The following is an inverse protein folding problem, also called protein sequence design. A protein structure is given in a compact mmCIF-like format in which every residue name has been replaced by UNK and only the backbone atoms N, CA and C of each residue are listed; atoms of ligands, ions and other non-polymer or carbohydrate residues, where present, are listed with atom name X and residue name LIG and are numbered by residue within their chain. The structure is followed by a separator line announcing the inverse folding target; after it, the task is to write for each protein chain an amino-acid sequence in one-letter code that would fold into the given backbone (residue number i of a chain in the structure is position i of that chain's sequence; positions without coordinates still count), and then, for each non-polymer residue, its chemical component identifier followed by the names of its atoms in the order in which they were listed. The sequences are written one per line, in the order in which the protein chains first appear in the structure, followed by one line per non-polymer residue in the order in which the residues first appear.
data_IF_505612180825
#
_entry.id   IF_505612180825
#
_cell.length_a   1.000
_cell.length_b   1.000
_cell.length_c   1.000
_cell.angle_alpha   90.00
_cell.angle_beta   90.00
_cell.angle_gamma   90.00
#
_symmetry.space_group_name_H-M   'P 1'
#
loop_
_entity.id
_entity.type
_entity.pdbx_description
1 polymer ?
#
# COMPACT_ATOMS: atom_id res chain seq x y z
N UNK A 1 -12.25 -12.21 7.88
CA UNK A 1 -11.15 -12.36 6.38
C UNK A 1 -11.73 -10.47 6.99
N UNK A 2 -11.33 -10.38 7.72
CA UNK A 2 -11.36 -8.48 8.15
C UNK A 2 -9.58 -8.00 8.04
N UNK A 3 -8.61 -8.38 8.37
CA UNK A 3 -7.05 -8.63 8.38
C UNK A 3 -6.53 -7.51 6.74
N UNK A 4 -8.08 -7.91 6.24
CA UNK A 4 -7.77 -7.53 4.63
C UNK A 4 -7.38 -6.36 3.90
N UNK A 5 -8.12 -5.58 4.84
CA UNK A 5 -8.42 -4.43 4.29
C UNK A 5 -8.23 -2.75 4.65
N UNK A 6 -7.26 -3.03 5.87
CA UNK A 6 -6.30 -2.29 6.46
C UNK A 6 -4.97 -1.97 5.65
N UNK A 7 -4.18 -3.41 4.81
CA UNK A 7 -2.86 -3.13 4.35
C UNK A 7 -2.82 -2.30 3.13
N UNK A 8 -4.12 -1.71 1.96
CA UNK A 8 -3.42 -0.66 0.81
C UNK A 8 -4.03 0.58 1.99
N UNK A 9 -4.31 0.77 2.83
CA UNK A 9 -4.41 1.84 3.53
C UNK A 9 -2.95 2.07 4.83
N UNK A 10 -2.94 1.10 5.08
CA UNK A 10 -1.65 1.22 6.16
C UNK A 10 -0.07 1.31 5.57
N UNK A 11 -0.36 0.69 4.58
CA UNK A 11 0.71 1.00 3.24
C UNK A 11 1.15 2.64 3.28
N UNK A 12 0.11 3.47 3.35
CA UNK A 12 0.24 5.10 3.43
C UNK A 12 0.43 5.39 5.05
N UNK A 13 0.44 4.59 5.75
CA UNK A 13 0.41 5.07 7.51
C UNK A 13 2.06 4.39 8.07
N UNK A 14 2.90 3.26 7.41
CA UNK A 14 4.10 3.34 7.07
C UNK A 14 5.17 4.13 7.51
N UNK A 15 4.68 5.71 7.48
CA UNK A 15 5.54 6.71 7.61
C UNK A 15 5.61 7.30 9.00
N UNK A 16 4.27 6.55 10.13
CA UNK A 16 5.22 6.89 11.48
C UNK A 16 5.54 6.30 12.57
N UNK A 17 6.84 5.81 12.32
CA UNK A 17 7.48 5.20 13.33
C UNK A 17 7.56 5.88 14.28
N UNK A 18 6.82 5.41 14.86
CA UNK A 18 6.65 5.55 16.78
C UNK A 18 8.23 5.85 17.37
N UNK A 19 9.14 7.16 17.83
CA UNK A 19 10.46 6.94 18.33
C UNK A 19 10.99 6.09 19.01
N UNK A 20 10.15 5.01 19.48
CA UNK A 20 10.19 3.97 20.85
C UNK A 20 10.51 2.57 20.56
N UNK A 21 11.39 2.26 20.03
CA UNK A 21 11.82 0.97 19.94
C UNK A 21 13.08 0.46 19.32
N UNK A 22 14.25 -0.04 20.37
CA UNK A 22 15.75 -0.11 20.17
C UNK A 22 15.45 -1.28 19.80
N UNK A 23 16.45 -1.71 18.58
CA UNK A 23 17.21 -3.07 18.39
C UNK A 23 16.10 -4.38 17.52
N UNK A 24 14.77 -3.97 18.27
CA UNK A 24 13.39 -4.77 17.41
C UNK A 24 13.64 -3.72 16.27
N UNK A 25 13.21 -2.59 15.74
CA UNK A 25 12.68 -2.05 14.78
C UNK A 25 13.66 -2.49 13.49
N UNK A 26 14.58 -2.71 13.46
CA UNK A 26 15.65 -3.24 12.17
C UNK A 26 15.00 -4.24 11.79
N UNK A 27 14.71 -5.68 12.45
CA UNK A 27 14.48 -6.89 12.35
C UNK A 27 12.82 -6.46 11.29
N UNK A 28 12.20 -5.85 12.36
CA UNK A 28 10.86 -5.75 11.91
C UNK A 28 10.54 -4.66 10.30
N UNK A 29 11.57 -3.69 9.93
CA UNK A 29 11.64 -2.88 8.64
C UNK A 29 11.83 -3.97 7.89
N UNK A 30 12.68 -4.73 8.00
CA UNK A 30 13.33 -5.89 6.44
C UNK A 30 12.16 -6.69 6.65
N UNK A 31 11.78 -6.91 7.36
CA UNK A 31 10.49 -8.50 7.36
C UNK A 31 9.19 -7.61 6.84
N UNK A 32 8.76 -6.83 7.18
CA UNK A 32 7.70 -5.73 6.41
C UNK A 32 8.39 -5.27 5.06
N UNK A 33 9.13 -5.31 4.85
CA UNK A 33 9.86 -4.95 3.23
C UNK A 33 9.46 -5.97 2.83
N UNK A 34 10.23 -7.45 3.16
CA UNK A 34 10.08 -8.83 2.79
C UNK A 34 8.78 -9.19 2.22
N UNK A 35 7.68 -8.45 3.12
CA UNK A 35 6.21 -9.41 3.08
C UNK A 35 5.66 -8.30 1.84
N UNK A 36 6.60 -7.01 1.92
CA UNK A 36 5.35 -6.01 0.47
C UNK A 36 5.71 -6.75 -0.67
N UNK A 37 7.22 -7.13 -0.59
CA UNK A 37 7.92 -7.34 -2.07
C UNK A 37 6.67 -8.83 -2.21
N UNK A 38 6.72 -9.68 -1.48
CA UNK A 38 5.45 -11.10 -1.41
C UNK A 38 4.70 -10.44 -1.77
N UNK A 39 3.95 -9.83 -1.34
CA UNK A 39 2.38 -8.82 -1.61
C UNK A 39 1.94 -8.54 -2.90
N UNK A 40 3.02 -7.48 -2.97
CA UNK A 40 2.87 -7.25 -4.53
C UNK A 40 3.37 -8.23 -5.79
N UNK A 41 4.21 -9.20 -5.46
CA UNK A 41 4.17 -10.54 -6.25
C UNK A 41 3.24 -11.09 -6.32
N UNK A 42 2.47 -11.56 -5.48
CA UNK A 42 0.83 -12.38 -5.33
C UNK A 42 -0.23 -11.19 -6.11
N UNK A 43 0.18 -10.35 -6.09
CA UNK A 43 -1.42 -9.00 -6.54
C UNK A 43 -1.04 -9.07 -7.87
N UNK A 44 0.32 -9.34 -8.67
CA UNK A 44 0.77 -8.88 -9.69
C UNK A 44 0.11 -9.98 -10.15
N UNK A 45 0.25 -11.78 -9.61
CA UNK A 45 0.35 -12.90 -9.96
C UNK A 45 -1.47 -12.97 -10.53
N UNK A 46 -2.02 -12.73 -9.38
CA UNK A 46 -3.86 -12.37 -9.36
C UNK A 46 -4.24 -11.84 -10.00
N UNK A 47 -3.57 -10.88 -10.68
CA UNK A 47 -4.11 -9.52 -11.55
C UNK A 47 -3.50 -9.72 -12.87
N UNK A 48 -2.84 -10.60 -13.13
CA UNK A 48 -1.87 -10.70 -14.59
C UNK A 48 -2.87 -10.71 -15.55
N UNK A 49 -3.99 -11.38 -15.64
CA UNK A 49 -4.92 -12.11 -16.75
C UNK A 49 -6.09 -10.63 -16.81
N UNK A 50 -5.78 -10.16 -16.21
CA UNK A 50 -6.75 -8.98 -16.25
C UNK A 50 -6.50 -7.66 -17.00
N UNK A 51 -7.78 -6.97 -17.60
CA UNK A 51 -7.45 -5.41 -17.63
C UNK A 51 -8.39 -4.79 -17.30
N UNK A 52 -8.98 -3.30 -17.11
CA UNK A 52 -9.91 -2.63 -16.90
C UNK A 52 -10.38 -1.61 -18.39
N UNK A 53 -11.40 -1.03 -18.11
CA UNK A 53 -11.87 -0.17 -19.16
C UNK A 53 -12.35 1.00 -18.13
N UNK A 54 -13.35 1.87 -18.56
CA UNK A 54 -13.93 2.74 -17.48
C UNK A 54 -15.25 2.29 -16.81
N UNK A 55 -16.05 1.27 -17.73
CA UNK A 55 -17.15 0.74 -16.96
C UNK A 55 -16.26 0.09 -15.64
N UNK A 56 -15.24 -0.36 -15.33
CA UNK A 56 -14.56 -0.86 -14.61
C UNK A 56 -14.19 0.08 -13.63
N UNK A 57 -13.64 0.82 -13.86
CA UNK A 57 -13.49 2.42 -12.92
C UNK A 57 -14.81 2.63 -12.01
N UNK A 58 -15.91 3.11 -13.08
CA UNK A 58 -16.97 3.46 -12.55
C UNK A 58 -17.65 2.40 -11.57
N UNK A 59 -17.68 1.27 -12.11
CA UNK A 59 -18.09 -0.14 -11.09
C UNK A 59 -17.13 0.11 -9.67
N UNK A 60 -16.24 0.27 -9.85
CA UNK A 60 -15.45 0.27 -8.34
C UNK A 60 -15.86 1.43 -7.29
N UNK A 61 -15.69 2.56 -8.12
CA UNK A 61 -16.63 3.79 -7.40
C UNK A 61 -17.83 3.49 -6.46
N UNK A 62 -18.36 3.31 -7.64
CA UNK A 62 -19.98 3.39 -7.27
C UNK A 62 -20.29 1.90 -6.43
N UNK A 63 -19.39 1.06 -5.79
CA UNK A 63 -19.46 -0.07 -5.02
C UNK A 63 -18.47 -0.39 -3.93
N UNK A 64 -17.87 0.52 -3.66
CA UNK A 64 -16.28 0.73 -2.93
C UNK A 64 -17.44 0.84 -1.74
N UNK A 65 -17.79 1.38 -1.12
CA UNK A 65 -18.62 1.50 0.00
C UNK A 65 -19.47 0.58 0.43
N UNK A 66 -20.08 -0.02 -0.26
CA UNK A 66 -20.64 -1.34 -0.09
C UNK A 66 -19.85 -2.74 0.05
N UNK A 67 -18.94 -2.39 -0.73
CA UNK A 67 -17.78 -3.81 -0.96
C UNK A 67 -17.05 -3.36 0.81
N UNK A 68 -16.71 -2.55 0.55
CA UNK A 68 -15.67 -2.30 2.29
C UNK A 68 -17.20 -3.12 3.12
N UNK A 69 -18.15 -2.20 3.52
CA UNK A 69 -19.03 -2.51 4.49
C UNK A 69 -19.23 -4.48 4.80
N UNK A 70 -18.80 -4.68 3.54
CA UNK A 70 -18.61 -6.53 3.95
C UNK A 70 -18.06 -6.93 4.78
N UNK A 71 -16.75 -6.23 4.90
CA UNK A 71 -15.63 -6.36 5.70
C UNK A 71 -15.95 -6.15 7.74
N UNK A 72 -17.21 -5.54 7.63
CA UNK A 72 -17.95 -5.28 8.71
C UNK A 72 -17.01 -4.43 10.54
N UNK A 73 -17.51 -3.83 10.84
CA UNK A 73 -17.08 -3.29 12.08
C UNK A 73 -15.77 -3.45 13.03
N UNK A 74 -15.77 -4.61 13.57
CA UNK A 74 -15.43 -5.35 14.43
C UNK A 74 -14.18 -6.61 14.76
N UNK A 75 -12.63 -5.99 14.34
CA UNK A 75 -11.96 -7.30 14.44
C UNK A 75 -10.83 -6.32 15.21
N UNK A 76 -10.29 -7.03 16.25
CA UNK A 76 -9.08 -7.03 17.15
C UNK A 76 -8.03 -7.31 16.32
N UNK A 77 -7.12 -5.95 16.99
CA UNK A 77 -5.98 -5.34 16.06
C UNK A 77 -4.50 -6.44 16.20
N UNK A 78 -5.02 -7.85 15.72
CA UNK A 78 -3.66 -8.40 15.17
C UNK A 78 -3.32 -8.22 13.86
N UNK A 79 -2.13 -7.08 13.88
CA UNK A 79 -1.50 -6.74 12.89
C UNK A 79 -0.43 -7.19 11.39
N UNK A 80 -0.83 -8.35 11.41
CA UNK A 80 0.48 -8.93 10.18
C UNK A 80 0.04 -10.03 9.54
N UNK A 81 -1.11 -9.56 8.80
CA UNK A 81 -1.06 -11.09 7.33
C UNK A 81 -1.84 -9.61 6.22
N UNK A 82 -1.02 -9.85 5.24
CA UNK A 82 -1.16 -8.91 3.83
C UNK A 82 -2.53 -9.87 3.03
N UNK A 83 -2.96 -9.24 2.84
CA UNK A 83 -4.45 -9.93 1.90
C UNK A 83 -4.06 -11.01 1.16
N UNK A 84 -4.90 -11.97 1.38
CA UNK A 84 -5.43 -13.34 0.57
C UNK A 84 -6.14 -13.53 -0.20
N UNK A 85 -6.14 -12.83 -1.67
CA UNK A 85 -7.04 -12.84 -2.64
C UNK A 85 -8.24 -13.79 -2.58
N UNK A 86 -7.41 -14.83 -2.44
CA UNK A 86 -8.25 -16.29 -2.49
C UNK A 86 -9.50 -16.79 -1.12
N UNK A 87 -9.07 -15.91 -0.22
CA UNK A 87 -10.05 -16.40 0.80
C UNK A 87 -10.75 -15.72 0.66
N UNK A 88 -10.86 -14.49 0.21
CA UNK A 88 -11.75 -13.35 -0.40
C UNK A 88 -13.06 -13.87 -1.23
N UNK A 89 -12.22 -14.77 -2.18
CA UNK A 89 -13.29 -15.25 -3.11
C UNK A 89 -14.10 -16.21 -2.99
N UNK A 90 -13.69 -17.18 -1.62
CA UNK A 90 -14.18 -18.22 -0.97
C UNK A 90 -15.05 -17.56 0.22
N UNK A 91 -15.04 -16.44 0.13
CA UNK A 91 -15.94 -15.42 1.54
C UNK A 91 -16.93 -15.72 1.14
N UNK A 92 -18.03 -15.98 2.30
CA UNK A 92 -19.77 -16.47 2.15
C UNK A 92 -20.40 -14.82 1.66
N UNK A 93 -19.80 -14.27 2.78
CA UNK A 93 -20.48 -12.85 2.57
C UNK A 93 -20.08 -12.29 1.23
N UNK A 94 -18.77 -11.88 0.72
CA UNK A 94 -18.41 -11.38 -0.35
C UNK A 94 -19.01 -11.98 -1.38
N UNK A 95 -19.21 -13.27 -1.26
CA UNK A 95 -19.57 -14.21 -2.42
C UNK A 95 -21.34 -13.97 -2.67
N UNK A 96 -22.11 -13.59 -1.25
CA UNK A 96 -23.69 -13.13 -2.02
C UNK A 96 -23.94 -11.64 -1.65
N UNK A 97 -22.68 -10.75 -1.11
CA UNK A 97 -22.73 -9.52 -2.09
C UNK A 97 -22.67 -9.11 -3.31
N UNK A 98 -21.86 -10.13 -3.99
CA UNK A 98 -21.35 -9.95 -5.49
C UNK A 98 -22.81 -10.63 -6.04
N UNK A 99 -23.30 -11.60 -5.85
CA UNK A 99 -24.59 -12.29 -6.25
C UNK A 99 -25.65 -10.98 -6.02
N UNK A 100 -25.81 -10.13 -5.39
CA UNK A 100 -26.48 -9.31 -5.13
C UNK A 100 -26.68 -8.15 -5.69
N UNK A 101 -25.31 -7.77 -6.44
CA UNK A 101 -25.06 -7.03 -7.15
C UNK A 101 -24.95 -7.24 -8.83
N UNK A 102 -25.14 -8.38 -9.02
CA UNK A 102 -25.01 -9.45 -10.45
C UNK A 102 -23.90 -8.91 -10.88
N UNK A 103 -23.18 -8.78 -10.57
CA UNK A 103 -21.33 -9.15 -10.80
C UNK A 103 -20.72 -9.87 -10.65
N UNK A 104 -19.72 -10.67 -11.73
CA UNK A 104 -18.63 -11.45 -11.62
C UNK A 104 -17.71 -11.27 -10.34
N UNK A 105 -18.20 -11.69 -9.15
CA UNK A 105 -17.08 -11.31 -8.16
C UNK A 105 -15.61 -11.31 -8.45
N UNK A 106 -14.94 -12.50 -8.87
CA UNK A 106 -13.94 -12.95 -9.47
C UNK A 106 -12.85 -11.75 -9.88
N UNK A 107 -14.00 -11.30 -11.17
CA UNK A 107 -13.54 -10.23 -12.26
C UNK A 107 -13.64 -8.87 -11.35
N UNK A 108 -14.71 -8.65 -10.83
CA UNK A 108 -14.95 -7.93 -10.27
C UNK A 108 -13.30 -7.71 -9.25
N UNK A 109 -13.25 -8.54 -8.46
CA UNK A 109 -11.61 -7.92 -7.48
C UNK A 109 -10.56 -8.26 -8.17
N UNK A 110 -10.43 -9.12 -9.60
CA UNK A 110 -9.02 -8.94 -9.96
C UNK A 110 -8.89 -7.47 -10.12
N UNK A 111 -10.03 -6.63 -11.32
CA UNK A 111 -9.89 -5.80 -11.71
C UNK A 111 -9.64 -4.49 -10.89
N UNK A 112 -10.44 -4.47 -9.42
CA UNK A 112 -10.61 -3.67 -8.65
C UNK A 112 -9.11 -3.65 -8.19
N UNK A 113 -8.31 -4.73 -7.69
CA UNK A 113 -7.00 -4.77 -7.36
C UNK A 113 -6.01 -4.59 -8.03
N UNK A 114 -6.13 -4.25 -9.67
CA UNK A 114 -5.41 -4.05 -10.71
C UNK A 114 -5.42 -2.51 -10.71
N UNK A 115 -6.50 -1.67 -10.52
CA UNK A 115 -7.24 -0.17 -10.59
C UNK A 115 -6.16 -0.05 -9.02
N UNK A 116 -6.49 -0.46 -7.98
CA UNK A 116 -5.91 0.28 -6.12
C UNK A 116 -4.25 0.11 -6.50
N UNK A 117 -3.84 -1.31 -7.67
CA UNK A 117 -2.25 -1.66 -7.19
C UNK A 117 -1.57 -0.07 -8.10
N UNK A 118 -2.23 0.24 -8.92
CA UNK A 118 -2.08 1.38 -10.25
C UNK A 118 -1.57 2.50 -9.79
N UNK A 119 -3.18 3.08 -9.37
CA UNK A 119 -3.09 4.36 -8.13
C UNK A 119 -2.19 4.34 -7.35
N UNK A 120 -1.79 3.23 -6.55
CA UNK A 120 -0.80 3.39 -5.73
C UNK A 120 0.70 3.43 -5.94
N UNK A 121 1.09 2.45 -7.07
CA UNK A 121 2.10 2.98 -7.71
C UNK A 121 2.82 4.12 -8.62
N UNK A 122 1.28 4.66 -9.32
CA UNK A 122 1.29 6.03 -10.15
C UNK A 122 1.80 7.18 -8.97
N UNK A 123 1.40 6.99 -7.74
CA UNK A 123 1.28 8.12 -6.25
C UNK A 123 2.95 8.12 -5.89
N UNK A 124 3.46 6.46 -5.61
CA UNK A 124 4.79 6.47 -5.28
C UNK A 124 5.50 7.24 -6.42
N UNK A 125 5.38 6.98 -7.81
CA UNK A 125 6.39 7.08 -8.83
C UNK A 125 6.19 8.91 -8.89
N UNK A 126 5.15 9.46 -8.71
CA UNK A 126 4.53 11.13 -8.97
C UNK A 126 5.56 11.74 -7.03
N UNK A 127 5.52 11.27 -6.17
CA UNK A 127 5.68 11.20 -4.82
C UNK A 127 7.44 10.98 -4.66
N UNK A 128 8.27 9.94 -5.62
CA UNK A 128 9.54 9.46 -5.70
C UNK A 128 10.13 10.70 -6.89
N UNK A 129 9.60 11.79 -7.66
CA UNK A 129 9.69 12.13 -8.71
C UNK A 129 9.98 13.90 -8.24
N UNK A 130 9.61 14.05 -7.59
CA UNK A 130 9.24 15.17 -6.83
C UNK A 130 10.93 15.65 -6.00
N UNK A 131 11.34 16.62 -6.14
CA UNK A 131 12.86 16.90 -5.62
C UNK A 131 12.81 17.52 -4.57
N UNK A 132 11.82 16.99 -3.92
CA UNK A 132 12.13 17.13 -1.97
C UNK A 132 12.08 15.65 -1.52
N UNK A 133 13.12 14.70 -2.46
CA UNK A 133 13.58 13.22 -1.86
C UNK A 133 14.03 12.94 -0.89
N UNK A 134 13.40 12.46 -0.05
CA UNK A 134 14.76 11.67 1.26
C UNK A 134 15.76 12.01 0.88
N UNK A 135 17.00 12.49 1.36
CA UNK A 135 18.04 13.05 1.07
C UNK A 135 18.60 12.39 2.32
N UNK A 136 18.71 11.02 2.31
CA UNK A 136 19.94 10.34 3.55
C UNK A 136 20.59 11.68 3.88
N UNK A 137 21.31 11.82 2.57
CA UNK A 137 22.75 12.31 3.56
C UNK A 137 22.65 13.24 3.53
N UNK A 138 22.04 14.51 3.28
CA UNK A 138 21.53 15.49 3.42
C UNK A 138 21.01 16.15 4.72
N UNK A 139 20.48 15.08 5.32
CA UNK A 139 19.40 14.74 6.71
C UNK A 139 20.20 14.57 7.63
N UNK A 140 21.46 13.23 7.23
CA UNK A 140 22.47 13.08 8.52
C UNK A 140 23.31 13.85 8.65
N UNK A 141 23.77 14.33 7.20
CA UNK A 141 24.65 15.75 7.58
C UNK A 141 24.21 17.03 8.78
N UNK A 142 22.79 17.53 8.45
CA UNK A 142 22.06 18.20 9.05
C UNK A 142 22.12 17.66 10.53
N UNK A 143 21.52 16.22 10.68
CA UNK A 143 21.97 15.69 12.41
C UNK A 143 22.64 15.85 12.77
N UNK A 144 24.32 15.50 12.17
CA UNK A 144 25.60 15.92 12.80
C UNK A 144 26.09 17.44 12.95
N UNK A 145 24.78 18.27 12.64
CA UNK A 145 25.59 19.80 12.88
C UNK A 145 24.68 19.58 13.99
N UNK A 146 23.49 18.90 14.23
CA UNK A 146 22.72 19.24 15.71
C UNK A 146 23.35 18.66 16.75
N UNK A 147 24.15 17.54 16.50
CA UNK A 147 25.00 16.69 17.65
C UNK A 147 25.03 17.33 18.90
N UNK A 148 26.32 18.46 18.76
CA UNK A 148 26.26 19.13 20.22
C UNK A 148 24.95 19.75 21.00
N UNK A 149 23.86 19.62 20.09
CA UNK A 149 22.68 20.18 20.48
C UNK A 149 22.17 18.88 22.09
N UNK A 150 22.53 17.92 21.49
CA UNK A 150 21.49 16.81 21.79
C UNK A 150 22.52 15.43 23.07
N UNK A 151 22.37 14.25 23.51
CA UNK A 151 23.04 13.83 24.43
C UNK A 151 23.44 12.67 23.36
N UNK A 152 24.02 11.39 23.34
CA UNK A 152 24.84 10.87 22.39
C UNK A 152 23.25 10.08 22.53
N UNK A 153 22.53 9.58 23.13
CA UNK A 153 21.41 8.36 23.54
C UNK A 153 20.45 8.87 22.09
N UNK A 154 19.93 10.34 22.49
CA UNK A 154 19.29 10.89 21.56
C UNK A 154 19.82 11.02 20.49
N UNK A 155 20.69 11.48 20.14
CA UNK A 155 21.41 11.56 18.65
C UNK A 155 21.55 10.15 17.72
N UNK A 156 22.01 8.66 18.37
CA UNK A 156 22.27 7.62 18.00
C UNK A 156 20.46 7.15 17.30
N UNK A 157 19.66 7.29 18.39
CA UNK A 157 17.86 7.08 18.43
C UNK A 157 18.01 7.53 16.97
N UNK A 158 17.90 9.02 16.68
CA UNK A 158 17.60 9.75 15.80
C UNK A 158 17.98 9.25 14.48
N UNK A 159 19.55 8.91 14.62
CA UNK A 159 20.05 8.12 13.20
C UNK A 159 19.52 7.14 12.69
N UNK A 160 19.61 6.24 13.67
CA UNK A 160 18.83 4.72 13.40
C UNK A 160 17.44 4.84 12.81
N UNK A 161 16.88 5.71 13.18
CA UNK A 161 15.51 5.90 12.94
C UNK A 161 15.34 6.84 11.55
N UNK A 162 16.31 7.72 11.36
CA UNK A 162 16.38 8.15 9.75
C UNK A 162 17.38 6.82 8.60
N UNK A 163 17.93 6.29 8.94
CA UNK A 163 18.75 4.85 8.69
C UNK A 163 17.44 3.93 8.31
N UNK A 164 16.62 3.64 8.96
CA UNK A 164 15.95 2.68 9.16
C UNK A 164 14.70 3.25 8.36
N UNK A 165 13.87 4.22 8.13
CA UNK A 165 13.08 5.07 7.61
C UNK A 165 13.73 4.87 5.73
N UNK A 166 14.41 5.30 5.70
CA UNK A 166 15.33 4.80 4.47
C UNK A 166 15.22 3.65 3.51
N UNK A 167 15.92 2.56 4.82
CA UNK A 167 15.67 1.16 3.82
C UNK A 167 13.94 0.85 4.12
N UNK A 168 13.21 1.81 4.46
CA UNK A 168 11.72 1.21 4.41
C UNK A 168 11.40 1.48 3.22
N UNK A 169 12.06 3.02 2.82
CA UNK A 169 11.28 3.69 1.42
C UNK A 169 12.14 2.70 0.14
N UNK A 170 13.30 2.23 0.04
CA UNK A 170 14.33 1.94 -0.60
C UNK A 170 13.15 0.45 -1.10
N UNK A 171 12.93 -0.04 0.19
CA UNK A 171 12.42 -1.69 -0.22
C UNK A 171 11.17 -1.23 -0.60
N UNK A 172 9.91 -0.19 -0.43
CA UNK A 172 9.18 0.12 -1.03
C UNK A 172 8.75 0.10 -2.90
N UNK A 173 10.20 1.12 -2.80
CA UNK A 173 11.06 1.54 -4.29
C UNK A 173 11.32 0.09 -5.14
N UNK A 174 11.81 -0.64 -4.26
CA UNK A 174 12.53 -1.53 -4.90
C UNK A 174 11.29 -2.55 -5.01
N UNK A 175 10.14 -2.84 -4.58
CA UNK A 175 8.83 -3.52 -4.49
C UNK A 175 8.34 -3.20 -5.80
N UNK A 176 8.17 -1.78 -5.95
CA UNK A 176 7.34 -1.40 -7.20
C UNK A 176 7.40 -2.07 -8.52
N UNK A 177 8.63 -2.69 -9.04
CA UNK A 177 8.57 -3.10 -10.01
C UNK A 177 8.15 -4.45 -10.38
N UNK A 178 7.57 -4.93 -8.91
CA UNK A 178 6.28 -6.40 -9.30
C UNK A 178 5.46 -5.62 -9.53
N UNK A 179 4.57 -4.45 -8.87
CA UNK A 179 3.20 -4.13 -9.61
C UNK A 179 3.01 -4.18 -10.68
N UNK A 180 1.60 -3.80 -11.40
CA UNK A 180 1.43 -4.52 -12.53
C UNK A 180 1.84 -2.50 -12.90
N UNK A 181 2.20 -2.93 -14.52
CA UNK A 181 2.49 -1.56 -15.10
C UNK A 181 1.28 -1.66 -16.27
N UNK A 182 0.55 0.06 -16.11
CA UNK A 182 -0.46 0.45 -17.02
C UNK A 182 -0.25 0.28 -18.32
N UNK A 183 -1.19 0.02 -19.23
CA UNK A 183 -0.73 0.67 -20.53
C UNK A 183 -1.88 1.73 -20.31
N UNK A 184 -1.48 2.05 -22.24
CA UNK A 184 -1.63 3.80 -22.20
C UNK A 184 -3.17 4.11 -21.79
N UNK A 185 -4.17 2.83 -22.05
CA UNK A 185 -5.63 2.88 -22.21
C UNK A 185 -6.25 3.23 -20.70
N UNK A 186 -5.25 2.12 -20.05
CA UNK A 186 -5.30 2.53 -18.40
C UNK A 186 -5.04 3.64 -17.59
N UNK A 187 -3.96 3.64 -18.05
CA UNK A 187 -2.97 5.47 -17.76
C UNK A 187 -4.30 6.54 -18.12
N UNK A 188 -4.80 6.45 -19.11
CA UNK A 188 -5.50 7.98 -19.40
C UNK A 188 -6.78 7.52 -18.39
N UNK A 189 -7.36 6.19 -18.00
CA UNK A 189 -8.31 6.43 -17.16
C UNK A 189 -8.11 6.44 -15.62
N UNK A 190 -7.03 6.17 -15.42
CA UNK A 190 -5.69 6.62 -13.84
C UNK A 190 -6.25 8.34 -13.80
N UNK A 191 -5.45 8.65 -15.15
CA UNK A 191 -5.60 9.67 -14.82
C UNK A 191 -6.70 11.00 -14.74
N UNK A 192 -8.15 10.39 -15.92
CA UNK A 192 -9.10 10.97 -15.37
C UNK A 192 -9.82 10.95 -14.55
N UNK A 193 -9.99 9.85 -13.69
CA UNK A 193 -10.60 9.24 -12.37
C UNK A 193 -9.71 9.58 -11.05
N UNK A 194 -8.39 10.23 -11.37
CA UNK A 194 -7.19 10.16 -10.03
C UNK A 194 -8.14 10.79 -9.28
N UNK A 195 -9.04 11.67 -9.11
CA UNK A 195 -9.48 12.42 -7.58
C UNK A 195 -10.35 11.68 -6.81
N UNK A 196 -11.27 10.79 -7.72
CA UNK A 196 -11.94 10.23 -7.19
C UNK A 196 -11.46 8.48 -6.82
N UNK A 197 -10.61 8.62 -7.12
CA UNK A 197 -10.07 7.10 -6.82
C UNK A 197 -9.09 7.36 -5.90
N UNK A 198 -8.35 8.46 -5.90
CA UNK A 198 -7.89 8.64 -4.52
C UNK A 198 -8.58 9.28 -3.22
N UNK A 199 -10.25 9.31 -3.23
CA UNK A 199 -10.79 10.01 -1.92
C UNK A 199 -12.24 8.56 -2.56
N UNK A 200 -11.86 7.34 -2.45
CA UNK A 200 -12.89 6.50 -2.14
C UNK A 200 -12.77 6.63 -0.29
N UNK A 201 -14.10 6.28 -0.08
CA UNK A 201 -14.08 6.61 1.41
C UNK A 201 -14.82 4.96 1.60
#
# INVERSE_FOLDING_TARGET
MKKIWFVLLSALMLCTVSPGAGQSSQDDIYSSGRQFEQWAKDLSEFVKDVRFNEEDVQSLISLWDDFTAVGGEEAEEDEEEFMDFSAILYDKAYRSWADSKGINGEMWLKKTMRIMAMVMRSSIEANSSSQEQFDLKAQLEELEEMRPQMDEETYQQMKQAMEAGAAAMQGINDSLKYLPVPIASEKMLLTKYNDQLMNLE
#
